data_IF_616936576260
#
_entry.id   IF_616936576260
#
_cell.length_a   1.000
_cell.length_b   1.000
_cell.length_c   1.000
_cell.angle_alpha   90.00
_cell.angle_beta   90.00
_cell.angle_gamma   90.00
#
_symmetry.space_group_name_H-M   'P 1'
#
loop_
_entity.id
_entity.type
_entity.pdbx_description
1 polymer ?
#
# COMPACT_ATOMS: atom_id res chain seq x y z
N UNK A 1 2.58 5.80 -13.48
CA UNK A 1 1.37 4.92 -14.04
C UNK A 1 -0.19 5.78 -14.45
N UNK A 2 -1.07 5.90 -15.66
CA UNK A 2 -1.92 6.28 -15.71
C UNK A 2 -3.23 5.46 -15.10
N UNK A 3 -4.12 5.72 -14.28
CA UNK A 3 -5.75 5.07 -14.40
C UNK A 3 -6.56 5.76 -14.87
N UNK A 4 -7.64 5.45 -15.41
CA UNK A 4 -8.42 6.45 -16.06
C UNK A 4 -10.11 6.21 -14.62
N UNK A 5 -10.42 6.76 -14.15
CA UNK A 5 -11.43 6.74 -13.57
C UNK A 5 -12.61 7.62 -13.98
N UNK A 6 -13.61 6.88 -14.36
CA UNK A 6 -14.92 7.59 -14.96
C UNK A 6 -16.16 8.01 -13.90
N UNK A 7 -15.85 9.27 -13.11
CA UNK A 7 -16.74 9.78 -12.27
C UNK A 7 -17.76 10.79 -12.94
N UNK A 8 -18.88 10.64 -13.37
CA UNK A 8 -19.73 11.79 -13.54
C UNK A 8 -19.71 12.90 -12.42
N UNK A 9 -19.00 13.97 -12.82
CA UNK A 9 -19.19 15.28 -12.18
C UNK A 9 -20.03 16.57 -12.29
N UNK A 10 -21.13 16.36 -11.20
CA UNK A 10 -21.98 17.75 -12.09
C UNK A 10 -21.55 19.10 -11.57
N UNK A 11 -20.96 19.43 -12.53
CA UNK A 11 -20.57 21.08 -12.68
C UNK A 11 -21.57 21.80 -12.50
N UNK A 12 -22.22 22.68 -11.14
CA UNK A 12 -22.99 23.73 -10.91
C UNK A 12 -22.39 24.87 -11.11
N UNK A 13 -22.68 25.54 -12.30
CA UNK A 13 -21.38 26.61 -13.33
C UNK A 13 -22.34 28.15 -11.84
N UNK A 14 -22.91 27.76 -11.38
CA UNK A 14 -23.65 29.37 -11.14
C UNK A 14 -24.27 29.07 -9.47
N UNK A 15 -24.22 29.76 -8.48
CA UNK A 15 -25.22 29.57 -7.20
C UNK A 15 -26.04 30.79 -7.12
N UNK A 16 -25.93 31.46 -7.66
CA UNK A 16 -26.61 33.22 -7.71
C UNK A 16 -28.17 33.20 -8.52
N UNK A 17 -28.41 32.16 -9.15
CA UNK A 17 -29.83 32.28 -9.89
C UNK A 17 -31.16 30.97 -9.63
N UNK A 18 -31.43 30.55 -8.85
CA UNK A 18 -31.93 29.54 -8.69
C UNK A 18 -33.23 29.65 -10.18
N UNK A 19 -33.63 30.56 -10.94
CA UNK A 19 -34.82 30.16 -11.91
C UNK A 19 -34.45 29.92 -13.83
N UNK A 20 -33.14 29.42 -14.18
CA UNK A 20 -33.46 29.79 -15.69
C UNK A 20 -32.21 28.28 -15.50
N UNK A 21 -32.78 26.83 -15.30
CA UNK A 21 -31.83 25.56 -15.46
C UNK A 21 -31.99 24.94 -16.86
N UNK A 22 -31.86 25.39 -18.08
CA UNK A 22 -32.00 25.22 -19.35
C UNK A 22 -30.88 24.87 -19.79
N UNK A 23 -30.21 23.37 -19.65
CA UNK A 23 -28.67 22.76 -20.16
C UNK A 23 -27.83 23.20 -19.25
N UNK A 24 -27.61 21.51 -18.49
CA UNK A 24 -26.62 21.40 -17.28
C UNK A 24 -25.63 20.48 -18.50
N UNK A 25 -25.13 20.85 -19.38
CA UNK A 25 -23.97 20.39 -19.71
C UNK A 25 -22.99 19.23 -18.89
N UNK A 26 -23.57 18.04 -18.97
CA UNK A 26 -22.64 17.13 -18.07
C UNK A 26 -21.12 16.85 -18.52
N UNK A 27 -20.19 17.85 -18.15
CA UNK A 27 -19.20 17.76 -18.08
C UNK A 27 -18.33 16.15 -17.69
N UNK A 28 -18.01 15.38 -18.44
CA UNK A 28 -17.17 14.47 -18.03
C UNK A 28 -16.16 14.84 -17.76
N UNK A 29 -15.43 14.92 -16.99
CA UNK A 29 -14.28 15.11 -16.33
C UNK A 29 -13.54 13.93 -16.19
N UNK A 30 -12.66 13.25 -17.16
CA UNK A 30 -11.94 11.88 -16.94
C UNK A 30 -11.16 12.55 -15.60
N UNK A 31 -11.36 11.61 -14.49
CA UNK A 31 -10.28 12.05 -13.61
C UNK A 31 -9.07 10.54 -13.13
N UNK A 32 -8.15 11.65 -13.75
CA UNK A 32 -6.63 10.63 -14.10
C UNK A 32 -6.03 10.43 -12.88
N UNK A 33 -5.89 9.35 -12.22
CA UNK A 33 -4.83 8.71 -11.47
C UNK A 33 -3.84 8.69 -11.45
N UNK A 34 -3.34 9.61 -11.42
CA UNK A 34 -1.70 9.34 -11.34
C UNK A 34 -1.08 8.64 -10.36
N UNK A 35 -0.11 7.26 -10.21
CA UNK A 35 0.45 6.85 -9.50
C UNK A 35 2.07 7.04 -9.35
N UNK A 36 2.53 7.62 -8.42
CA UNK A 36 3.89 8.23 -7.75
C UNK A 36 4.28 7.47 -6.90
N UNK A 37 5.50 6.90 -7.26
CA UNK A 37 6.49 6.02 -6.26
C UNK A 37 7.16 6.70 -5.97
N UNK A 38 7.62 6.55 -4.24
CA UNK A 38 8.82 7.06 -4.00
C UNK A 38 10.10 6.70 -3.67
N UNK A 39 10.98 7.10 -4.28
CA UNK A 39 12.03 6.50 -4.38
C UNK A 39 12.86 6.08 -2.92
N UNK A 40 13.12 7.01 -2.01
CA UNK A 40 13.33 6.49 -1.01
C UNK A 40 12.70 5.58 0.15
N UNK A 41 11.33 5.94 0.13
CA UNK A 41 10.48 5.28 1.25
C UNK A 41 9.68 3.86 0.23
N UNK A 42 9.78 3.36 -0.88
CA UNK A 42 9.36 3.05 -2.10
C UNK A 42 10.10 1.85 -2.39
N UNK A 43 10.66 2.39 -3.18
CA UNK A 43 11.84 1.57 -4.40
C UNK A 43 13.32 1.14 -3.94
N UNK A 44 13.77 1.82 -2.75
CA UNK A 44 15.08 1.43 -2.04
C UNK A 44 14.77 0.65 -1.29
N UNK A 45 13.76 0.71 0.09
CA UNK A 45 13.36 -0.47 0.66
C UNK A 45 13.23 -1.59 0.15
N UNK A 46 12.08 -1.85 -1.11
CA UNK A 46 11.59 -3.01 -1.50
C UNK A 46 13.41 -3.75 -2.42
N UNK A 47 13.85 -2.67 -3.13
CA UNK A 47 15.03 -3.69 -3.76
C UNK A 47 16.24 -3.97 -2.35
N UNK A 48 16.39 -3.28 -1.27
CA UNK A 48 16.87 -4.33 0.11
C UNK A 48 16.13 -5.15 0.58
N UNK A 49 14.99 -5.18 0.36
CA UNK A 49 14.04 -6.51 0.74
C UNK A 49 14.35 -7.75 0.06
N UNK A 50 14.32 -7.58 -1.20
CA UNK A 50 14.78 -8.08 -2.77
C UNK A 50 16.19 -8.51 -1.89
N UNK A 51 16.83 -7.87 -2.20
CA UNK A 51 18.16 -8.77 -1.78
C UNK A 51 18.84 -9.24 -0.63
N UNK A 52 17.74 -9.06 0.67
CA UNK A 52 17.60 -10.05 1.75
C UNK A 52 16.89 -11.46 1.84
N UNK A 53 16.20 -11.58 0.82
CA UNK A 53 15.69 -12.31 0.38
C UNK A 53 16.33 -13.77 0.06
N UNK A 54 17.37 -12.39 -1.26
CA UNK A 54 18.01 -13.57 -1.72
C UNK A 54 19.64 -14.17 -0.98
N UNK A 55 19.25 -13.37 -0.34
CA UNK A 55 20.91 -13.78 1.20
C UNK A 55 20.47 -14.71 2.07
N UNK A 56 19.39 -14.63 2.30
CA UNK A 56 18.86 -15.83 3.56
C UNK A 56 18.46 -16.71 2.40
N UNK A 57 18.28 -16.71 1.50
CA UNK A 57 17.88 -17.87 0.53
C UNK A 57 19.27 -18.99 0.36
N UNK A 58 20.14 -17.50 -0.23
CA UNK A 58 21.12 -18.48 -0.58
C UNK A 58 21.81 -19.25 0.36
N UNK A 59 21.88 -18.48 1.75
CA UNK A 59 22.58 -19.61 3.31
C UNK A 59 21.50 -20.87 3.36
N UNK A 60 20.51 -20.72 3.41
CA UNK A 60 19.36 -21.69 3.83
C UNK A 60 18.27 -21.73 3.19
N UNK A 61 17.78 -22.88 2.31
CA UNK A 61 15.81 -22.85 1.63
C UNK A 61 15.21 -23.20 3.02
N UNK A 62 15.47 -22.86 4.06
CA UNK A 62 14.76 -23.40 5.47
C UNK A 62 14.14 -21.37 5.78
N UNK A 63 14.40 -21.08 5.50
CA UNK A 63 13.74 -20.00 5.66
C UNK A 63 12.76 -19.29 4.51
N UNK A 64 12.88 -20.10 3.88
CA UNK A 64 11.68 -19.32 3.08
C UNK A 64 10.01 -19.12 3.20
N UNK A 65 9.57 -20.58 4.27
CA UNK A 65 8.31 -20.42 4.38
C UNK A 65 8.24 -19.62 5.93
N UNK A 66 9.34 -19.52 6.70
CA UNK A 66 9.28 -17.80 7.48
C UNK A 66 9.01 -17.12 7.25
N UNK A 67 9.78 -16.65 5.80
CA UNK A 67 9.38 -15.25 5.03
C UNK A 67 8.20 -15.45 4.67
N UNK A 68 7.91 -16.19 3.89
CA UNK A 68 6.43 -16.07 3.40
C UNK A 68 4.98 -15.74 4.30
N UNK A 69 5.14 -16.36 5.36
CA UNK A 69 4.55 -16.13 6.63
C UNK A 69 4.61 -15.07 7.13
N UNK A 70 5.30 -14.19 7.48
CA UNK A 70 5.62 -13.18 7.88
C UNK A 70 5.33 -12.31 6.81
N UNK A 71 5.15 -12.28 5.72
CA UNK A 71 5.29 -11.09 4.90
C UNK A 71 3.17 -11.37 4.75
N UNK A 72 2.76 -11.97 5.14
CA UNK A 72 1.15 -13.00 4.53
C UNK A 72 0.45 -12.31 5.94
N UNK A 73 1.17 -12.35 7.02
CA UNK A 73 0.87 -12.59 8.12
C UNK A 73 0.43 -10.67 8.14
N UNK A 74 1.75 -9.91 8.07
CA UNK A 74 1.72 -8.62 8.03
C UNK A 74 0.65 -8.10 7.30
N UNK A 75 0.95 -8.56 5.89
CA UNK A 75 -0.01 -7.92 4.62
C UNK A 75 -1.22 -7.96 5.05
N UNK A 76 -1.54 -9.39 5.94
CA UNK A 76 -3.13 -9.03 6.11
C UNK A 76 -3.60 -8.48 7.21
N UNK A 77 -2.59 -8.10 8.10
CA UNK A 77 -2.83 -7.06 9.43
C UNK A 77 -3.22 -6.07 8.89
N UNK A 78 -2.10 -5.19 8.19
CA UNK A 78 -1.78 -3.78 7.28
C UNK A 78 -3.49 -3.79 6.47
N UNK A 79 -3.81 -5.18 5.33
CA UNK A 79 -5.05 -5.01 5.14
C UNK A 79 -6.22 -4.17 5.40
N UNK A 80 -5.97 -5.30 6.85
CA UNK A 80 -7.48 -4.86 7.62
C UNK A 80 -7.69 -3.51 8.53
N UNK A 81 -6.28 -3.06 8.68
CA UNK A 81 -6.00 -1.64 9.40
C UNK A 81 -5.47 -0.77 8.54
N UNK A 82 -5.66 -0.58 7.23
CA UNK A 82 -5.36 0.44 6.21
C UNK A 82 -7.04 1.31 5.82
N UNK A 83 -6.91 2.29 5.83
CA UNK A 83 -8.02 2.74 5.83
C UNK A 83 -7.93 4.05 4.44
N UNK A 84 -8.71 3.94 3.51
CA UNK A 84 -8.16 5.29 2.21
C UNK A 84 -9.41 6.67 3.05
N UNK A 85 -8.73 7.20 3.10
CA UNK A 85 -9.23 8.99 3.45
C UNK A 85 -8.77 9.88 2.27
N UNK A 86 -9.84 10.57 2.32
CA UNK A 86 -10.01 12.04 1.35
C UNK A 86 -8.92 12.51 0.95
N UNK A 87 -8.38 12.95 0.73
CA UNK A 87 -7.46 14.10 0.76
C UNK A 87 -6.04 13.73 1.62
N UNK A 88 -6.21 12.41 2.40
CA UNK A 88 -4.57 12.11 2.74
C UNK A 88 -4.28 11.53 2.41
N UNK A 89 -4.90 10.22 1.93
CA UNK A 89 -4.29 8.50 1.17
C UNK A 89 -4.46 7.94 2.37
N UNK A 90 -3.46 6.47 2.44
CA UNK A 90 -4.12 5.60 3.17
C UNK A 90 -3.25 5.97 4.33
N UNK A 91 -4.73 5.66 5.53
CA UNK A 91 -4.14 5.98 6.51
C UNK A 91 -4.09 4.72 7.89
N UNK A 92 -3.24 4.22 8.77
CA UNK A 92 -3.20 3.20 9.08
C UNK A 92 -2.23 3.44 10.33
N UNK A 93 -1.71 2.54 11.59
CA UNK A 93 -1.27 3.00 12.66
C UNK A 93 0.05 2.24 12.51
N UNK A 94 1.75 3.56 12.38
CA UNK A 94 2.23 3.34 11.68
C UNK A 94 3.32 2.67 12.30
N UNK A 95 3.28 2.62 14.07
CA UNK A 95 3.98 1.24 14.89
C UNK A 95 3.35 -0.20 14.49
N UNK A 96 2.21 -0.58 14.02
CA UNK A 96 1.85 -1.93 14.27
C UNK A 96 2.26 -3.10 12.54
N UNK A 97 2.64 -2.36 11.90
CA UNK A 97 3.29 -3.15 10.55
C UNK A 97 4.34 -3.71 11.41
N UNK A 98 5.73 -2.70 11.87
CA UNK A 98 7.02 -3.16 12.34
C UNK A 98 6.96 -3.91 13.52
N UNK A 99 6.05 -3.82 14.46
CA UNK A 99 5.70 -4.49 15.78
C UNK A 99 5.30 -5.76 14.62
N UNK A 100 4.07 -5.87 14.27
CA UNK A 100 4.01 -7.58 13.84
C UNK A 100 4.74 -8.10 12.90
N UNK A 101 5.67 -7.49 11.80
CA UNK A 101 6.80 -7.84 11.36
C UNK A 101 8.04 -8.35 12.25
N UNK A 102 8.63 -7.72 13.22
CA UNK A 102 9.56 -7.96 14.41
C UNK A 102 9.00 -9.31 15.35
N UNK A 103 8.09 -9.40 15.58
CA UNK A 103 7.27 -10.70 16.24
C UNK A 103 7.19 -11.75 15.78
N UNK A 104 6.50 -11.08 14.64
CA UNK A 104 6.15 -12.79 13.39
C UNK A 104 8.17 -13.04 12.91
N UNK A 105 8.84 -12.40 12.78
CA UNK A 105 9.94 -12.90 12.50
C UNK A 105 10.82 -13.73 13.69
N UNK A 106 10.80 -12.65 14.66
CA UNK A 106 11.64 -13.40 16.37
C UNK A 106 10.77 -14.95 16.82
N UNK A 107 9.68 -15.25 16.11
CA UNK A 107 9.03 -16.14 16.47
C UNK A 107 9.30 -17.64 15.58
N UNK A 108 9.79 -16.74 13.86
CA UNK A 108 9.45 -18.11 12.55
C UNK A 108 10.83 -18.23 12.04
N UNK A 109 11.61 -17.08 12.49
CA UNK A 109 13.08 -17.13 11.89
C UNK A 109 14.41 -16.58 12.84
N UNK A 110 14.13 -17.09 14.48
CA UNK A 110 15.07 -16.34 15.29
C UNK A 110 16.84 -15.69 15.18
N UNK A 111 17.24 -16.94 14.40
CA UNK A 111 18.62 -16.53 13.31
C UNK A 111 18.95 -14.92 12.30
N UNK A 112 17.33 -15.43 11.81
CA UNK A 112 17.26 -14.61 10.69
C UNK A 112 16.52 -13.40 10.73
N UNK A 113 15.82 -13.20 12.66
CA UNK A 113 14.71 -12.02 12.79
C UNK A 113 14.86 -10.74 11.91
N UNK A 114 16.13 -10.09 12.19
CA UNK A 114 16.09 -8.66 11.33
C UNK A 114 15.98 -8.52 10.07
N UNK A 115 16.43 -9.15 9.34
CA UNK A 115 16.02 -9.86 8.27
C UNK A 115 14.85 -9.43 7.80
N UNK A 116 14.43 -10.98 8.19
CA UNK A 116 12.93 -11.22 7.84
C UNK A 116 12.12 -10.42 8.19
N UNK A 117 12.13 -9.33 9.79
CA UNK A 117 11.30 -8.50 9.69
C UNK A 117 11.27 -7.41 9.01
N UNK A 118 12.50 -7.05 8.41
CA UNK A 118 13.11 -5.79 7.25
C UNK A 118 11.55 -5.60 6.46
N UNK A 119 12.16 -7.42 5.92
CA UNK A 119 11.72 -7.71 4.33
C UNK A 119 10.13 -7.95 4.73
N UNK A 120 9.46 -8.61 6.08
CA UNK A 120 8.00 -8.46 6.28
C UNK A 120 7.57 -6.81 6.42
N UNK A 121 8.10 -6.29 7.01
CA UNK A 121 8.07 -5.06 7.72
C UNK A 121 7.70 -3.87 6.14
N UNK A 122 8.34 -4.38 4.45
CA UNK A 122 8.44 -3.36 3.65
C UNK A 122 7.31 -3.75 2.37
N UNK A 123 7.44 -5.55 2.94
CA UNK A 123 6.29 -6.13 1.85
C UNK A 123 4.39 -6.21 2.26
N UNK A 124 4.55 -5.78 4.19
CA UNK A 124 3.14 -6.16 4.34
C UNK A 124 2.40 -4.91 4.05
N UNK A 125 2.88 -3.61 4.36
CA UNK A 125 2.25 -2.26 3.97
C UNK A 125 2.21 -2.15 2.22
N UNK A 126 2.88 -2.49 1.39
CA UNK A 126 2.88 -1.90 -0.04
C UNK A 126 1.90 -3.56 -0.61
N UNK A 127 1.62 -4.61 -0.28
CA UNK A 127 1.04 -5.32 -0.71
C UNK A 127 -0.44 -5.02 0.31
N UNK A 128 -0.58 -5.14 1.58
CA UNK A 128 -1.62 -4.76 2.17
C UNK A 128 -2.43 -3.96 2.33
N UNK A 129 -1.73 -2.63 2.52
CA UNK A 129 -2.21 -0.97 2.14
C UNK A 129 -2.71 -0.97 0.96
N UNK A 130 -1.34 -0.77 0.26
CA UNK A 130 -1.29 -0.12 -1.36
C UNK A 130 -2.06 -0.83 -2.14
N UNK A 131 -1.37 -2.23 -2.69
CA UNK A 131 -2.20 -3.10 -3.62
C UNK A 131 -3.71 -3.57 -3.62
N UNK A 132 -3.41 -3.64 -2.42
CA UNK A 132 -4.84 -4.56 -1.69
C UNK A 132 -6.08 -3.64 -2.03
N UNK A 133 -6.33 -2.60 -1.80
CA UNK A 133 -6.86 -1.33 -2.03
C UNK A 133 -7.05 -0.56 -2.79
N UNK A 134 -6.07 -0.70 -3.77
CA UNK A 134 -6.46 -0.46 -5.85
C UNK A 134 -7.96 -0.86 -5.89
N UNK A 135 -8.65 0.53 -6.00
CA UNK A 135 -10.11 0.34 -6.65
C UNK A 135 -10.13 1.59 -7.93
#
# INVERSE_FOLDING_TARGET
TRITRQDEVIAHPYPLFGFLDIGSHLQRSPNETILAVNLGGCVIPTLVAVYEILQILRDSWIYLLPIVLAITINTAVCYRLAKPVKGIGIAMPALVPPLVAALTALLLAPEEAPSVAFVAGVFGPLLGADVLHIR
#
